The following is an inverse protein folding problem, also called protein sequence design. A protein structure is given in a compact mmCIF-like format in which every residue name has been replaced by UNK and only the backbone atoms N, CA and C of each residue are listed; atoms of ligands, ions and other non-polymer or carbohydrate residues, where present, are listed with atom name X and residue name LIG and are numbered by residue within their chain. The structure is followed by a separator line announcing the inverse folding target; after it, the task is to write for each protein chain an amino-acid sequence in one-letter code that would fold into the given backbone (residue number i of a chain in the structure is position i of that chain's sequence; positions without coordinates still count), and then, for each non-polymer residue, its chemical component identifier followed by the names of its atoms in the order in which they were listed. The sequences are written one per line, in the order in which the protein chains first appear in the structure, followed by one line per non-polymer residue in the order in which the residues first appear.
data_IF_885578919621
#
_entry.id   IF_885578919621
#
_cell.length_a   1.000
_cell.length_b   1.000
_cell.length_c   1.000
_cell.angle_alpha   90.00
_cell.angle_beta   90.00
_cell.angle_gamma   90.00
#
_symmetry.space_group_name_H-M   'P 1'
#
loop_
_entity.id
_entity.type
_entity.pdbx_description
1 polymer ?
#
# COMPACT_ATOMS: atom_id res chain seq x y z
N UNK A 1 18.98 2.44 10.36
CA UNK A 1 17.96 3.28 9.61
C UNK A 1 17.36 2.79 8.49
N UNK A 2 16.22 2.49 7.90
CA UNK A 2 15.67 2.18 6.72
C UNK A 2 15.56 3.39 6.08
N UNK A 3 16.42 3.34 4.83
CA UNK A 3 16.25 4.11 3.84
C UNK A 3 15.21 3.49 2.88
N UNK A 4 14.57 4.44 2.23
CA UNK A 4 13.37 3.96 1.55
C UNK A 4 13.75 4.89 0.14
N UNK A 5 13.20 4.28 -0.78
CA UNK A 5 13.36 4.51 -2.25
C UNK A 5 11.64 4.19 -2.95
N UNK A 6 11.56 5.56 -4.00
CA UNK A 6 10.17 5.75 -4.54
C UNK A 6 9.43 4.24 -4.84
N UNK A 7 8.83 3.75 -4.45
CA UNK A 7 8.17 2.60 -4.21
C UNK A 7 8.41 1.43 -3.63
N UNK A 8 9.08 1.34 -2.94
CA UNK A 8 9.58 0.55 -1.84
C UNK A 8 8.51 0.60 -0.93
N UNK A 9 7.88 -0.90 -0.45
CA UNK A 9 6.64 -1.22 0.11
C UNK A 9 6.69 -2.28 1.35
N UNK A 10 6.08 -2.45 2.29
CA UNK A 10 5.73 -3.32 3.06
C UNK A 10 4.52 -3.34 3.54
N UNK A 11 3.90 -4.68 4.24
CA UNK A 11 3.01 -5.02 4.00
C UNK A 11 3.17 -5.92 5.67
N UNK A 12 2.29 -5.32 6.43
CA UNK A 12 2.27 -5.89 8.21
C UNK A 12 1.08 -6.38 8.47
N UNK A 13 1.49 -7.67 8.60
CA UNK A 13 0.18 -8.29 9.08
C UNK A 13 0.95 -9.25 10.71
N UNK A 14 -0.18 -9.59 11.23
CA UNK A 14 -0.10 -10.19 12.81
C UNK A 14 0.93 -11.61 12.41
N UNK A 15 1.91 -12.13 13.44
CA UNK A 15 2.98 -13.30 13.52
C UNK A 15 2.35 -14.28 13.44
N UNK A 16 0.85 -14.51 14.18
CA UNK A 16 0.32 -15.73 14.35
C UNK A 16 -1.11 -15.40 13.74
N UNK A 17 -1.95 -16.07 13.06
CA UNK A 17 -2.99 -15.90 12.39
C UNK A 17 -4.12 -17.74 12.61
N UNK A 18 -4.66 -17.73 12.49
CA UNK A 18 -5.85 -18.64 12.68
C UNK A 18 -7.26 -18.27 11.98
N UNK A 19 -7.54 -19.50 11.22
CA UNK A 19 -8.32 -19.70 10.37
C UNK A 19 -9.27 -18.65 10.96
N UNK A 20 -10.59 -17.90 10.13
CA UNK A 20 -11.43 -17.20 10.03
C UNK A 20 -11.29 -15.63 11.37
N UNK A 21 -9.61 -15.70 11.46
CA UNK A 21 -9.44 -14.81 12.29
C UNK A 21 -9.77 -12.92 11.43
N UNK A 22 -10.25 -11.96 12.31
CA UNK A 22 -10.28 -11.08 11.58
C UNK A 22 -8.55 -10.10 12.08
N UNK A 23 -8.23 -10.11 10.83
CA UNK A 23 -7.13 -9.52 10.96
C UNK A 23 -6.61 -7.83 10.14
N UNK A 24 -5.49 -7.27 10.99
CA UNK A 24 -5.37 -6.26 10.69
C UNK A 24 -3.75 -5.63 9.99
N UNK A 25 -4.41 -5.26 9.05
CA UNK A 25 -2.93 -5.12 7.63
C UNK A 25 -2.70 -4.09 7.66
N UNK A 26 -1.51 -3.54 7.43
CA UNK A 26 -0.80 -2.26 7.54
C UNK A 26 0.14 -2.43 6.17
N UNK A 27 -0.04 -1.95 5.35
CA UNK A 27 0.89 -1.71 4.09
C UNK A 27 1.05 -0.33 4.00
N UNK A 28 2.62 0.26 3.92
CA UNK A 28 3.04 1.00 3.47
C UNK A 28 3.90 1.79 2.46
N UNK A 29 3.98 2.60 1.66
CA UNK A 29 4.60 2.51 0.52
C UNK A 29 5.45 3.97 0.92
N UNK A 30 6.65 3.88 0.47
CA UNK A 30 7.51 5.18 0.05
C UNK A 30 7.03 5.83 -1.16
N UNK A 31 6.49 7.09 -1.02
CA UNK A 31 6.49 8.12 -2.17
C UNK A 31 6.19 9.35 -1.95
N UNK A 32 6.57 10.65 -2.58
CA UNK A 32 6.65 11.93 -2.37
C UNK A 32 4.56 12.42 -1.90
N UNK A 33 4.03 12.20 -2.63
CA UNK A 33 2.66 12.54 -2.75
C UNK A 33 2.52 14.04 -2.92
N UNK A 34 3.21 14.38 -4.24
CA UNK A 34 3.31 15.88 -4.37
C UNK A 34 2.20 16.44 -4.59
N UNK A 35 1.73 17.41 -4.53
CA UNK A 35 0.19 18.31 -4.85
C UNK A 35 0.49 18.67 -6.38
N UNK A 36 1.41 19.07 -7.06
CA UNK A 36 1.49 19.98 -7.73
C UNK A 36 1.37 21.69 -7.53
N UNK A 37 1.28 21.85 -6.02
CA UNK A 37 1.26 23.30 -5.90
C UNK A 37 2.25 24.24 -5.58
N UNK A 38 3.21 22.98 -5.27
CA UNK A 38 4.10 23.67 -4.45
C UNK A 38 5.53 24.08 -5.83
N UNK A 39 6.71 25.07 -4.64
CA UNK A 39 7.87 25.44 -6.44
C UNK A 39 9.04 24.98 -5.35
N UNK A 40 9.85 24.13 -6.07
CA UNK A 40 11.14 24.32 -5.89
C UNK A 40 11.87 25.51 -5.35
N UNK A 41 13.38 24.88 -4.70
CA UNK A 41 13.92 26.22 -4.61
C UNK A 41 14.56 27.50 -5.64
N UNK A 42 14.09 27.10 -6.88
CA UNK A 42 14.32 27.98 -7.96
C UNK A 42 13.46 28.19 -8.35
N UNK A 43 12.14 28.23 -8.19
CA UNK A 43 10.67 29.47 -8.23
C UNK A 43 10.24 28.23 -9.31
N UNK A 44 10.79 26.98 -9.79
CA UNK A 44 9.76 26.10 -10.62
C UNK A 44 8.57 24.98 -10.10
N UNK A 45 7.54 25.13 -10.94
CA UNK A 45 6.73 24.29 -10.57
C UNK A 45 6.97 22.86 -10.24
N UNK A 46 6.90 21.78 -9.00
CA UNK A 46 6.97 20.41 -8.83
C UNK A 46 5.76 20.19 -9.03
N UNK A 47 5.50 19.22 -10.10
CA UNK A 47 4.46 18.66 -10.80
C UNK A 47 4.07 17.69 -9.54
N UNK A 48 2.69 16.97 -9.98
CA UNK A 48 1.87 16.70 -9.24
C UNK A 48 2.24 15.06 -9.39
N UNK A 49 2.53 14.49 -8.36
CA UNK A 49 3.25 13.01 -8.44
C UNK A 49 2.36 12.03 -7.14
N UNK A 50 1.71 11.45 -7.07
CA UNK A 50 0.65 10.60 -6.18
C UNK A 50 0.17 9.19 -6.73
N UNK A 51 0.06 8.83 -5.98
CA UNK A 51 -0.85 7.49 -5.80
C UNK A 51 -2.02 7.56 -5.96
N UNK A 52 -2.58 7.23 -7.68
CA UNK A 52 -3.93 7.56 -7.33
C UNK A 52 -4.52 6.39 -6.89
N UNK A 53 -4.16 5.19 -7.12
CA UNK A 53 -5.50 3.71 -6.91
C UNK A 53 -4.31 3.33 -5.78
N UNK A 54 -5.13 2.58 -4.76
CA UNK A 54 -4.71 1.10 -4.24
C UNK A 54 -5.91 -0.01 -4.43
N UNK A 55 -5.18 -1.62 -5.00
CA UNK A 55 -5.89 -2.33 -5.01
C UNK A 55 -5.04 -3.83 -4.73
N UNK A 56 -6.57 -4.20 -3.25
CA UNK A 56 -5.92 -5.11 -2.64
C UNK A 56 -6.69 -6.53 -3.20
N UNK A 57 -5.49 -8.08 -3.43
CA UNK A 57 -6.27 -8.77 -3.83
C UNK A 57 -6.07 -9.78 -2.67
N UNK A 58 -6.41 -11.14 -2.69
CA UNK A 58 -6.47 -12.02 -1.84
C UNK A 58 -6.85 -13.44 -2.50
N UNK A 59 -5.57 -14.23 -2.50
CA UNK A 59 -6.39 -15.54 -3.34
C UNK A 59 -6.53 -14.97 -4.86
N UNK A 60 -6.30 -13.98 -5.34
CA UNK A 60 -6.64 -13.92 -6.61
C UNK A 60 -8.01 -12.72 -6.74
N UNK A 61 -8.56 -12.92 -5.40
CA UNK A 61 -9.76 -12.10 -5.22
C UNK A 61 -9.67 -10.53 -4.79
N UNK A 62 -10.27 -9.65 -5.54
CA UNK A 62 -9.91 -8.30 -5.18
C UNK A 62 -11.10 -8.35 -3.93
N UNK A 63 -10.16 -7.90 -2.75
CA UNK A 63 -10.97 -7.89 -1.43
C UNK A 63 -11.32 -5.80 -0.97
N UNK A 64 -10.02 -5.25 -1.50
CA UNK A 64 -10.33 -3.73 -1.59
C UNK A 64 -9.56 -2.82 -2.49
N UNK A 65 -10.19 -1.65 -2.34
CA UNK A 65 -10.04 -0.66 -3.44
C UNK A 65 -10.02 0.77 -3.06
N UNK A 66 -9.19 1.41 -3.09
CA UNK A 66 -8.53 2.91 -2.51
C UNK A 66 -8.41 3.93 -3.69
N UNK A 67 -9.36 5.04 -3.44
CA UNK A 67 -8.86 5.84 -4.80
C UNK A 67 -8.45 7.19 -3.47
N UNK A 68 -7.56 7.63 -3.98
CA UNK A 68 -6.60 8.54 -3.42
C UNK A 68 -6.29 9.57 -3.99
N UNK A 69 -6.09 10.93 -3.53
CA UNK A 69 -5.65 12.07 -4.30
C UNK A 69 -4.32 12.91 -3.90
N UNK A 70 -3.40 13.66 -4.36
CA UNK A 70 -2.74 14.13 -3.85
C UNK A 70 -2.56 14.50 -2.32
N UNK A 71 -3.79 14.86 -2.08
CA UNK A 71 -3.65 14.99 -0.55
C UNK A 71 -3.44 14.48 0.57
N UNK A 72 -3.25 13.22 0.23
CA UNK A 72 -2.71 12.19 0.80
C UNK A 72 -1.22 12.29 1.50
N UNK A 73 -1.10 11.87 2.34
CA UNK A 73 0.32 12.60 3.25
C UNK A 73 1.29 12.00 2.35
N UNK A 74 2.65 12.04 2.34
CA UNK A 74 3.88 11.28 2.21
C UNK A 74 4.07 10.48 2.27
N UNK A 75 4.66 8.87 2.05
CA UNK A 75 4.85 7.59 2.30
C UNK A 75 3.51 7.29 3.15
N UNK A 76 2.24 7.17 2.52
CA UNK A 76 1.17 6.62 2.89
C UNK A 76 0.86 5.20 3.38
N UNK A 77 0.52 5.40 4.16
CA UNK A 77 -0.13 4.06 4.99
C UNK A 77 -1.77 3.62 5.07
N UNK A 78 -1.86 2.69 4.21
CA UNK A 78 -3.33 2.13 4.63
C UNK A 78 -3.41 0.91 5.50
N UNK A 79 -4.35 0.75 5.84
CA UNK A 79 -4.80 0.02 6.96
C UNK A 79 -6.12 -0.43 6.98
N UNK A 80 -6.71 -1.60 6.58
CA UNK A 80 -7.73 -2.17 6.94
C UNK A 80 -7.47 -3.88 7.39
N UNK A 81 -9.28 -4.09 7.86
CA UNK A 81 -9.50 -5.87 8.82
C UNK A 81 -9.83 -6.42 7.32
N UNK A 82 -9.30 -7.74 7.43
CA UNK A 82 -9.49 -8.75 6.76
C UNK A 82 -9.42 -9.74 7.46
N UNK A 83 -10.84 -10.36 6.93
CA UNK A 83 -10.84 -12.24 7.51
C UNK A 83 -9.82 -13.03 6.81
N UNK A 84 -9.10 -13.75 7.56
CA UNK A 84 -8.01 -14.64 6.92
C UNK A 84 -8.54 -16.23 6.71
N UNK A 85 -9.57 -16.35 5.56
CA UNK A 85 -10.23 -17.23 5.59
C UNK A 85 -9.57 -18.51 4.95
N UNK A 86 -8.82 -18.28 4.17
CA UNK A 86 -7.68 -19.29 3.70
C UNK A 86 -6.06 -19.15 3.60
N UNK A 87 -5.00 -19.84 3.37
CA UNK A 87 -3.91 -19.41 3.52
C UNK A 87 -3.64 -19.28 1.82
N UNK A 88 -3.52 -18.28 1.59
CA UNK A 88 -3.20 -17.27 0.06
C UNK A 88 -2.24 -16.12 0.22
N UNK A 89 -1.72 -15.90 -0.80
CA UNK A 89 -0.95 -14.40 -0.67
C UNK A 89 -1.85 -13.63 -1.08
N UNK A 90 -1.61 -11.95 0.03
CA UNK A 90 -2.12 -10.80 0.18
C UNK A 90 -1.56 -9.94 -0.75
N UNK A 91 -1.84 -9.03 -1.75
CA UNK A 91 -1.05 -8.55 -3.01
C UNK A 91 -1.67 -7.50 -2.90
N UNK A 92 -0.58 -6.59 -2.87
CA UNK A 92 -0.89 -4.81 -2.50
C UNK A 92 -0.66 -4.36 -3.96
N UNK A 93 -1.39 -3.31 -4.85
CA UNK A 93 -0.60 -2.89 -6.01
C UNK A 93 -1.33 -1.20 -5.82
N UNK A 94 -0.34 -0.57 -5.74
CA UNK A 94 -0.52 0.78 -6.11
C UNK A 94 -0.02 1.27 -7.12
N UNK A 95 -0.79 2.38 -7.91
CA UNK A 95 -0.80 2.73 -9.15
C UNK A 95 -1.01 4.82 -9.14
N UNK A 96 0.19 4.93 -9.62
CA UNK A 96 0.24 6.53 -9.50
C UNK A 96 -0.27 6.95 -11.10
N UNK A 97 0.16 8.38 -10.49
CA UNK A 97 -0.47 9.06 -12.33
C UNK A 97 0.54 9.85 -12.62
N UNK A 98 1.47 9.26 -12.57
CA UNK A 98 2.60 9.00 -13.98
C UNK A 98 2.26 7.50 -14.78
N UNK A 99 1.99 6.56 -14.44
CA UNK A 99 1.43 5.52 -15.11
C UNK A 99 2.40 4.17 -14.50
N UNK A 100 3.15 4.72 -13.41
CA UNK A 100 4.12 3.37 -12.53
C UNK A 100 3.35 2.53 -11.65
N UNK A 101 3.09 1.54 -11.35
CA UNK A 101 2.77 0.58 -10.77
C UNK A 101 3.68 0.40 -9.71
N UNK A 102 3.39 -0.30 -8.46
CA UNK A 102 4.45 -0.60 -7.44
C UNK A 102 3.23 -2.09 -6.73
N UNK A 103 3.92 -3.04 -6.49
CA UNK A 103 3.46 -3.87 -5.94
C UNK A 103 4.69 -4.68 -4.66
N UNK A 104 3.28 -5.28 -3.73
CA UNK A 104 4.22 -6.61 -3.01
C UNK A 104 3.04 -6.98 -2.54
N UNK A 105 3.60 -8.18 -1.93
CA UNK A 105 2.89 -9.33 -1.66
C UNK A 105 3.10 -9.88 -0.34
N UNK A 106 2.57 -10.91 0.84
CA UNK A 106 2.71 -11.33 1.96
C UNK A 106 1.55 -12.82 1.70
N UNK A 107 2.09 -13.70 2.49
CA UNK A 107 1.74 -15.16 2.37
C UNK A 107 0.74 -15.22 3.27
N UNK A 108 -0.35 -15.36 3.78
CA UNK A 108 -1.22 -15.56 4.73
C UNK A 108 -0.96 -16.81 5.15
N UNK A 109 -0.79 -17.03 6.00
CA UNK A 109 -0.20 -18.61 6.48
C UNK A 109 -0.96 -18.71 7.71
N UNK A 110 -1.27 -19.97 8.43
CA UNK A 110 -1.90 -20.39 9.84
C UNK A 110 -0.76 -20.93 10.56
N UNK A 111 -1.25 -20.49 11.76
CA UNK A 111 -0.23 -21.43 12.64
C UNK A 111 -0.10 -21.97 13.11
N UNK A 112 0.66 -23.20 13.59
CA UNK A 112 0.38 -24.57 13.97
C UNK A 112 -0.44 -24.62 15.22
N UNK A 113 -1.68 -25.54 14.69
CA UNK A 113 -2.30 -25.83 16.23
C UNK A 113 -1.75 -26.25 17.62
#
# INVERSE_FOLDING_TARGET
MWLMTIGDARIRIPDRIARGDLITVNAIISHPMDTGFFRNAEGEPIPAYFIKEVVVTYGGDEVARFEWTSGISRDPVVSFTLKAEKEAPLTVVWSDNKGATFKQSVNISFAAA
#
